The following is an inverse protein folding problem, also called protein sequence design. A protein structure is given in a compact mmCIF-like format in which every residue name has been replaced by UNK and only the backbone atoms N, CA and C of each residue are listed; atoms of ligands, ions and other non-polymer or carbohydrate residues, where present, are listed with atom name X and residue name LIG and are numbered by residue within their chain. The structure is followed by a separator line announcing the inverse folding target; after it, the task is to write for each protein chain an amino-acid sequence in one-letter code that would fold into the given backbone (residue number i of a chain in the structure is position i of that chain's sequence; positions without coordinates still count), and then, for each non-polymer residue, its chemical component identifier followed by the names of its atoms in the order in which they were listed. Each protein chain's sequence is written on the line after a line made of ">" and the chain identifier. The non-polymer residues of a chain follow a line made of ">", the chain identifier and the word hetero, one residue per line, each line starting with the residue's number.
data_IF_381029075861
#
_entry.id   IF_381029075861
#
_cell.length_a   1.000
_cell.length_b   1.000
_cell.length_c   1.000
_cell.angle_alpha   90.00
_cell.angle_beta   90.00
_cell.angle_gamma   90.00
#
_symmetry.space_group_name_H-M   'P 1'
#
loop_
_entity.id
_entity.type
_entity.pdbx_description
1 polymer ?
#
# COMPACT_ATOMS: atom_id res chain seq x y z
N UNK A 1 29.28 -17.74 15.17
CA UNK A 1 29.39 -17.43 13.83
C UNK A 1 29.13 -18.74 12.91
N UNK A 2 27.85 -18.90 12.83
CA UNK A 2 27.45 -20.16 12.27
C UNK A 2 27.86 -20.20 10.54
N UNK A 3 28.46 -20.96 10.07
CA UNK A 3 29.01 -21.46 8.35
C UNK A 3 27.26 -21.12 7.94
N UNK A 4 27.04 -20.06 6.73
CA UNK A 4 26.30 -19.98 6.13
C UNK A 4 26.76 -19.74 4.69
N UNK A 5 26.45 -20.27 3.76
CA UNK A 5 27.24 -20.47 2.16
C UNK A 5 26.25 -20.22 0.99
N UNK A 6 26.54 -19.42 -0.03
CA UNK A 6 25.50 -19.06 -0.57
C UNK A 6 24.47 -20.22 -1.33
N UNK A 7 25.15 -21.18 -1.56
CA UNK A 7 24.52 -22.89 -1.87
C UNK A 7 23.39 -22.99 -1.12
N UNK A 8 23.39 -22.59 0.04
CA UNK A 8 21.94 -22.94 0.81
C UNK A 8 20.99 -22.27 0.41
N UNK A 9 21.03 -20.91 -0.19
CA UNK A 9 19.98 -20.04 -0.35
C UNK A 9 19.59 -19.88 -1.65
N UNK A 10 20.69 -20.58 -2.25
CA UNK A 10 20.13 -20.73 -4.30
C UNK A 10 18.99 -21.63 -4.10
N UNK A 11 18.98 -22.83 -3.70
CA UNK A 11 17.79 -23.59 -3.57
C UNK A 11 16.58 -22.96 -3.96
N UNK A 12 16.58 -22.06 -2.99
CA UNK A 12 15.29 -20.73 -2.36
C UNK A 12 14.97 -19.82 -3.46
N UNK A 13 16.18 -18.91 -3.65
CA UNK A 13 16.23 -17.81 -4.26
C UNK A 13 17.16 -18.24 -5.35
N UNK A 14 16.50 -18.85 -6.57
CA UNK A 14 17.53 -18.99 -7.89
C UNK A 14 18.42 -17.70 -8.56
N UNK A 15 17.63 -16.34 -8.13
CA UNK A 15 18.36 -15.17 -8.52
C UNK A 15 19.14 -15.06 -7.78
N UNK A 16 20.51 -14.77 -7.55
CA UNK A 16 21.58 -14.15 -6.97
C UNK A 16 21.37 -12.89 -6.25
N UNK A 17 20.67 -11.46 -7.79
CA UNK A 17 20.51 -10.66 -7.19
C UNK A 17 18.98 -10.40 -6.55
N UNK A 18 17.99 -11.25 -6.67
CA UNK A 18 17.22 -11.03 -5.85
C UNK A 18 17.39 -11.66 -4.36
N UNK A 19 18.51 -12.85 -4.71
CA UNK A 19 18.55 -13.19 -2.47
C UNK A 19 19.06 -11.70 -2.16
N UNK A 20 20.07 -11.40 -2.81
CA UNK A 20 20.77 -10.08 -2.15
C UNK A 20 19.68 -9.08 -1.75
N UNK A 21 18.47 -8.58 -2.57
CA UNK A 21 17.54 -7.87 -2.13
C UNK A 21 16.58 -8.48 -1.38
N UNK A 22 16.13 -9.08 -1.11
CA UNK A 22 15.37 -10.25 -0.06
C UNK A 22 16.19 -9.72 1.45
N UNK A 23 17.54 -10.69 1.35
CA UNK A 23 18.52 -10.97 2.79
C UNK A 23 18.65 -9.35 3.01
N UNK A 24 18.65 -8.70 2.09
CA UNK A 24 18.94 -6.71 2.59
C UNK A 24 17.57 -6.47 3.01
N UNK A 25 16.37 -6.33 2.76
CA UNK A 25 15.08 -6.22 3.18
C UNK A 25 14.93 -6.78 4.81
N UNK A 26 15.23 -7.98 4.79
CA UNK A 26 15.11 -9.08 6.11
C UNK A 26 15.99 -8.69 7.20
N UNK A 27 17.46 -8.01 7.06
CA UNK A 27 18.49 -7.25 7.78
C UNK A 27 18.34 -6.40 8.10
N UNK A 28 17.14 -5.63 7.53
CA UNK A 28 16.26 -4.21 7.93
C UNK A 28 15.48 -4.58 8.65
N UNK A 29 14.60 -5.10 8.65
CA UNK A 29 13.62 -5.08 9.68
C UNK A 29 13.83 -5.77 11.01
N UNK A 30 15.17 -6.38 11.12
CA UNK A 30 15.59 -7.08 12.06
C UNK A 30 16.37 -5.74 12.46
N UNK A 31 17.14 -5.08 12.12
CA UNK A 31 17.46 -3.92 12.72
C UNK A 31 16.64 -2.47 12.88
N UNK A 32 15.29 -3.16 12.58
CA UNK A 32 14.29 -2.41 13.06
C UNK A 32 13.39 -3.04 14.57
N UNK A 33 13.99 -4.16 14.34
CA UNK A 33 13.54 -5.15 16.27
C UNK A 33 12.46 -5.85 15.30
N UNK A 34 12.31 -6.43 14.67
CA UNK A 34 11.33 -7.59 14.21
C UNK A 34 12.69 -8.47 14.97
N UNK A 35 11.42 -9.40 15.62
CA UNK A 35 12.01 -11.21 16.08
C UNK A 35 12.53 -12.05 15.09
N UNK A 36 13.12 -12.49 15.72
CA UNK A 36 14.36 -13.52 15.04
C UNK A 36 13.33 -15.01 15.04
N UNK A 37 13.73 -15.41 13.88
CA UNK A 37 12.96 -16.76 13.63
C UNK A 37 14.10 -18.15 14.58
N UNK A 38 15.47 -17.30 14.42
CA UNK A 38 16.77 -18.31 14.38
C UNK A 38 17.62 -17.96 16.03
N UNK A 39 18.09 -18.89 16.63
CA UNK A 39 19.05 -18.64 17.56
C UNK A 39 20.29 -17.47 17.01
N UNK A 40 20.62 -16.53 17.61
CA UNK A 40 21.90 -15.34 17.52
C UNK A 40 22.85 -16.16 17.93
N UNK A 41 23.57 -16.75 16.73
CA UNK A 41 24.93 -17.03 17.10
C UNK A 41 26.17 -16.35 17.42
N UNK A 42 26.04 -14.79 17.32
CA UNK A 42 26.62 -13.44 17.30
C UNK A 42 27.16 -13.12 15.73
N UNK A 43 26.08 -13.86 15.18
CA UNK A 43 25.75 -13.42 13.93
C UNK A 43 25.39 -11.69 13.22
N UNK A 44 25.67 -11.41 12.45
CA UNK A 44 25.16 -9.79 12.08
C UNK A 44 23.96 -10.21 11.35
N UNK A 45 23.35 -9.04 10.79
CA UNK A 45 21.89 -9.04 11.02
C UNK A 45 22.03 -9.36 9.50
N UNK A 46 22.46 -9.11 8.43
CA UNK A 46 22.28 -9.87 7.04
C UNK A 46 23.02 -11.00 7.22
N UNK A 47 23.87 -11.85 8.23
CA UNK A 47 23.87 -13.35 7.96
C UNK A 47 23.19 -14.25 8.34
N UNK A 48 22.29 -13.29 9.92
CA UNK A 48 20.85 -14.34 10.41
C UNK A 48 19.84 -14.04 9.17
N UNK A 49 19.68 -13.01 8.18
CA UNK A 49 18.57 -13.21 7.46
C UNK A 49 18.92 -13.83 6.04
N UNK A 50 20.55 -14.72 5.52
CA UNK A 50 20.81 -15.57 4.95
C UNK A 50 20.64 -16.75 5.72
N UNK A 51 20.88 -16.96 7.31
CA UNK A 51 20.19 -18.22 7.35
C UNK A 51 18.44 -18.33 7.85
N UNK A 52 17.88 -17.18 8.17
CA UNK A 52 16.66 -17.39 8.36
C UNK A 52 15.88 -17.95 6.70
N UNK A 53 16.11 -17.46 5.64
CA UNK A 53 15.95 -18.01 4.27
C UNK A 53 16.32 -19.18 4.16
N UNK A 54 17.68 -19.91 4.21
CA UNK A 54 18.11 -21.01 4.26
C UNK A 54 17.70 -21.93 5.26
N UNK A 55 17.35 -21.77 6.21
CA UNK A 55 16.10 -22.79 7.16
C UNK A 55 15.01 -22.74 6.74
N UNK A 56 14.23 -21.63 5.82
CA UNK A 56 12.56 -21.47 5.56
C UNK A 56 12.26 -20.95 6.29
N UNK A 57 12.69 -20.72 7.51
CA UNK A 57 12.26 -19.86 8.29
C UNK A 57 11.27 -18.40 8.44
N UNK A 58 11.49 -17.71 7.45
CA UNK A 58 11.56 -16.69 6.39
C UNK A 58 11.30 -17.09 4.91
N UNK A 59 10.09 -16.72 4.72
CA UNK A 59 9.81 -17.35 2.86
C UNK A 59 10.32 -16.06 2.15
N UNK A 60 10.91 -16.39 1.54
CA UNK A 60 11.52 -15.72 -0.04
C UNK A 60 10.39 -14.81 -0.35
N UNK A 61 8.67 -15.41 -0.50
CA UNK A 61 7.71 -14.63 -1.12
C UNK A 61 7.20 -13.95 -0.33
N UNK A 62 7.35 -13.78 1.00
CA UNK A 62 6.83 -12.90 2.36
C UNK A 62 7.72 -11.71 2.24
N UNK A 63 9.21 -11.69 2.00
CA UNK A 63 9.98 -10.38 2.22
C UNK A 63 9.78 -9.80 0.97
N UNK A 64 9.62 -10.92 -0.33
CA UNK A 64 9.11 -9.98 -1.43
C UNK A 64 8.20 -8.66 -1.64
N UNK A 65 6.88 -9.26 -1.35
CA UNK A 65 5.72 -8.40 -0.48
C UNK A 65 6.17 -7.48 0.48
N UNK A 66 6.93 -7.91 1.64
CA UNK A 66 7.65 -6.64 2.30
C UNK A 66 8.01 -5.45 1.27
N UNK A 67 9.00 -6.17 0.79
CA UNK A 67 9.70 -4.99 0.02
C UNK A 67 9.07 -4.19 -0.74
N UNK A 68 7.88 -4.48 -1.52
CA UNK A 68 6.68 -4.23 -2.18
C UNK A 68 6.04 -2.90 -1.47
N UNK A 69 5.61 -3.37 -0.03
CA UNK A 69 4.86 -2.78 0.91
C UNK A 69 5.93 -1.41 0.93
N UNK A 70 7.11 -1.87 1.48
CA UNK A 70 8.09 -1.00 2.16
C UNK A 70 8.64 0.31 0.85
N UNK A 71 8.56 -0.23 -0.15
CA UNK A 71 8.65 1.12 -1.00
C UNK A 71 7.06 2.08 -1.67
N UNK A 72 6.01 1.01 -1.56
CA UNK A 72 4.61 1.98 -2.25
C UNK A 72 4.68 2.59 -0.76
N UNK A 73 5.30 3.78 -0.40
CA UNK A 73 5.52 5.08 0.55
C UNK A 73 4.37 5.94 0.22
N UNK A 74 3.99 6.21 -1.33
CA UNK A 74 2.95 7.11 -1.69
C UNK A 74 1.79 6.50 -1.14
N UNK A 75 1.02 7.05 -0.53
CA UNK A 75 -0.42 7.17 -0.38
C UNK A 75 -0.68 8.61 -1.77
N UNK A 76 -1.95 8.20 -2.09
CA UNK A 76 -2.22 9.30 -3.03
C UNK A 76 -3.47 9.92 -1.76
N UNK A 77 -2.71 11.19 -1.84
CA UNK A 77 -3.06 12.21 -0.89
C UNK A 77 -4.99 11.97 -0.79
N UNK A 78 -5.82 11.53 -0.12
CA UNK A 78 -6.88 11.31 -0.17
C UNK A 78 -7.74 12.92 -0.23
N UNK A 79 -7.25 13.59 -0.38
CA UNK A 79 -7.56 15.43 -0.50
C UNK A 79 -8.14 15.46 -1.62
N UNK A 80 -8.33 14.42 -2.79
CA UNK A 80 -9.60 14.79 -3.94
C UNK A 80 -10.42 14.55 -3.72
N UNK A 81 -11.18 13.66 -2.34
CA UNK A 81 -12.44 13.36 -1.91
C UNK A 81 -12.60 14.75 -1.54
N UNK A 82 -13.45 15.44 -2.39
CA UNK A 82 -14.69 16.58 -1.44
C UNK A 82 -14.91 16.24 -0.08
N UNK A 83 -13.96 17.30 0.85
CA UNK A 83 -15.00 17.22 2.04
C UNK A 83 -16.27 17.07 2.32
N UNK A 84 -17.11 16.65 3.19
CA UNK A 84 -18.52 16.60 3.43
C UNK A 84 -19.03 18.34 3.56
N UNK A 85 -18.04 19.17 4.16
CA UNK A 85 -18.48 20.32 3.89
C UNK A 85 -18.44 21.26 2.67
N UNK A 86 -17.46 20.72 1.56
CA UNK A 86 -17.50 21.60 0.52
C UNK A 86 -18.96 20.72 -0.61
N UNK A 87 -19.42 19.13 -0.30
CA UNK A 87 -20.51 18.79 -0.73
C UNK A 87 -21.72 19.37 -0.17
N UNK A 88 -21.64 19.89 1.24
CA UNK A 88 -22.88 20.95 1.51
C UNK A 88 -22.51 22.15 0.63
N UNK A 89 -21.77 22.50 0.85
CA UNK A 89 -21.66 23.97 -0.21
C UNK A 89 -21.73 23.77 -1.47
N UNK A 90 -21.64 23.11 -2.05
CA UNK A 90 -21.73 22.63 -3.76
C UNK A 90 -23.21 22.31 -3.75
N UNK A 91 -23.98 21.69 -3.09
CA UNK A 91 -25.30 20.73 -2.43
C UNK A 91 -26.13 22.94 -2.21
N UNK A 92 -25.54 23.36 -1.45
CA UNK A 92 -26.36 24.46 -1.45
C UNK A 92 -26.65 26.05 -2.78
N UNK A 93 -25.52 25.90 -3.05
CA UNK A 93 -25.29 26.73 -4.09
C UNK A 93 -26.17 25.71 -5.49
N UNK A 94 -26.40 24.72 -5.77
CA UNK A 94 -27.16 24.06 -6.54
C UNK A 94 -28.47 24.13 -6.57
N UNK A 95 -28.94 24.28 -5.02
CA UNK A 95 -30.24 24.61 -4.84
C UNK A 95 -30.99 26.10 -4.79
N UNK A 96 -29.80 27.01 -4.67
CA UNK A 96 -29.97 28.53 -5.04
C UNK A 96 -29.88 29.10 -6.44
N UNK A 97 -29.61 28.25 -6.98
CA UNK A 97 -29.69 28.52 -8.45
C UNK A 97 -30.83 27.51 -8.99
N UNK A 98 -31.23 26.74 -8.41
CA UNK A 98 -32.72 25.84 -8.89
C UNK A 98 -33.75 26.87 -8.46
N UNK A 99 -33.67 27.69 -7.25
CA UNK A 99 -34.67 28.33 -6.69
C UNK A 99 -34.47 29.94 -7.22
N UNK A 100 -33.50 30.31 -8.02
CA UNK A 100 -33.67 31.54 -8.65
C UNK A 100 -33.90 31.26 -10.33
N UNK A 101 -34.33 29.89 -10.66
CA UNK A 101 -35.00 30.47 -12.05
C UNK A 101 -36.83 30.81 -11.97
N UNK A 102 -36.99 31.45 -13.16
CA UNK A 102 -38.55 32.03 -12.58
C UNK A 102 -38.82 31.20 -12.98
N UNK A 103 -40.64 31.30 -12.52
CA UNK A 103 -41.76 30.24 -12.80
C UNK A 103 -41.66 30.04 -14.76
N UNK A 104 -41.84 29.30 -15.16
CA UNK A 104 -41.98 29.37 -16.38
C UNK A 104 -43.19 28.90 -16.85
N UNK A 105 -43.86 30.63 -17.29
CA UNK A 105 -45.17 31.21 -17.59
C UNK A 105 -45.69 30.07 -18.43
N UNK A 106 -46.57 28.43 -18.09
CA UNK A 106 -47.20 27.62 -18.73
C UNK A 106 -48.88 28.50 -18.87
N UNK A 107 -48.63 29.74 -19.82
CA UNK A 107 -50.09 30.13 -20.09
C UNK A 107 -50.14 29.63 -21.77
N UNK A 108 -50.47 27.94 -21.11
CA UNK A 108 -51.80 27.41 -21.65
C UNK A 108 -52.88 27.45 -21.61
N UNK A 109 -53.17 28.77 -21.52
CA UNK A 109 -54.87 28.60 -21.73
C UNK A 109 -55.32 27.99 -22.74
N UNK A 110 -56.07 26.81 -21.47
CA UNK A 110 -56.97 25.96 -22.77
C UNK A 110 -58.37 26.10 -22.38
N UNK A 111 -58.87 27.22 -23.43
CA UNK A 111 -60.19 28.01 -23.89
C UNK A 111 -60.89 26.69 -24.56
N UNK A 112 -61.76 26.08 -24.10
CA UNK A 112 -62.72 25.62 -25.02
C UNK A 112 -64.36 25.89 -25.55
N UNK A 113 -64.47 25.76 -26.24
CA UNK A 113 -65.83 25.85 -27.46
C UNK A 113 -66.27 26.95 -28.45
N UNK A 114 -66.66 26.14 -29.73
CA UNK A 114 -67.54 27.41 -30.86
C UNK A 114 -67.01 26.51 -32.05
#
# INVERSE_FOLDING_TARGET
>A
MARVTVEDCVDKVTNRFDLVLLAAQRAREISGGAELTLDRDRDKNPVVALREIAEETVLPDDLHDSLIGSLQKVQIDDDDTPDEIGSIAQSAEALRLTAAAPPRNQNIGGDYDG
#
